data_IF_106974552526
#
_entry.id   IF_106974552526
#
_cell.length_a   1.000
_cell.length_b   1.000
_cell.length_c   1.000
_cell.angle_alpha   90.00
_cell.angle_beta   90.00
_cell.angle_gamma   90.00
#
_symmetry.space_group_name_H-M   'P 1'
#
loop_
_entity.id
_entity.type
_entity.pdbx_description
1 polymer ?
#
# COMPACT_ATOMS: atom_id res chain seq x y z
N UNK A 1 21.31 -31.69 -36.20
CA UNK A 1 21.56 -30.49 -35.43
C UNK A 1 20.77 -29.89 -33.87
N UNK A 2 21.52 -29.51 -32.83
CA UNK A 2 21.52 -29.57 -31.87
C UNK A 2 20.03 -29.14 -31.05
N UNK A 3 19.00 -29.44 -30.64
CA UNK A 3 17.71 -29.09 -29.97
C UNK A 3 18.39 -27.83 -28.59
N UNK A 4 17.86 -26.36 -28.75
CA UNK A 4 18.44 -25.93 -27.31
C UNK A 4 16.78 -25.80 -27.08
N UNK A 5 16.90 -26.12 -25.66
CA UNK A 5 15.46 -25.87 -24.78
C UNK A 5 16.09 -24.81 -24.05
N UNK A 6 15.83 -23.67 -24.05
CA UNK A 6 16.59 -22.68 -23.37
C UNK A 6 15.11 -22.74 -22.14
N UNK A 7 15.72 -23.07 -21.06
CA UNK A 7 14.33 -23.57 -20.01
C UNK A 7 14.43 -22.12 -18.93
N UNK A 8 13.17 -21.74 -18.60
CA UNK A 8 12.47 -20.98 -18.02
C UNK A 8 13.09 -20.78 -16.71
N UNK A 9 13.46 -19.91 -16.09
CA UNK A 9 14.45 -19.59 -14.74
C UNK A 9 12.94 -19.10 -14.12
N UNK A 10 12.07 -19.35 -13.21
CA UNK A 10 11.31 -19.19 -12.36
C UNK A 10 11.71 -19.42 -11.08
N UNK A 11 12.37 -18.08 -10.48
CA UNK A 11 13.01 -17.86 -9.27
C UNK A 11 11.92 -17.82 -8.55
N UNK A 12 11.28 -19.01 -7.95
CA UNK A 12 10.02 -18.03 -6.74
C UNK A 12 11.04 -18.71 -5.72
N UNK A 13 11.69 -17.99 -5.25
CA UNK A 13 12.30 -17.33 -3.70
C UNK A 13 10.36 -17.83 -2.77
N UNK A 14 10.17 -18.92 -2.44
CA UNK A 14 9.14 -19.47 -1.21
C UNK A 14 10.59 -20.13 -0.72
N UNK A 15 10.89 -19.22 -0.33
CA UNK A 15 11.89 -19.59 1.18
C UNK A 15 11.57 -19.16 2.35
N UNK A 16 10.47 -20.67 2.64
CA UNK A 16 10.17 -20.79 4.50
C UNK A 16 11.17 -20.02 5.25
N UNK A 17 10.35 -19.24 5.70
CA UNK A 17 10.23 -18.78 7.41
C UNK A 17 9.43 -19.30 8.06
N UNK A 18 9.40 -20.54 8.17
CA UNK A 18 9.02 -21.01 9.49
C UNK A 18 9.68 -20.81 10.76
N UNK A 19 9.09 -19.74 11.53
CA UNK A 19 9.66 -19.22 12.10
C UNK A 19 8.19 -19.22 13.72
N UNK A 20 8.26 -20.64 14.56
CA UNK A 20 8.14 -20.44 15.80
C UNK A 20 6.40 -20.21 16.43
N UNK A 21 5.36 -21.40 16.39
CA UNK A 21 4.60 -21.40 17.06
C UNK A 21 4.26 -20.49 18.75
N UNK A 22 3.68 -19.50 18.69
CA UNK A 22 3.16 -18.70 19.90
C UNK A 22 1.81 -18.36 19.24
N UNK A 23 0.70 -19.16 20.72
CA UNK A 23 -0.51 -18.35 20.84
C UNK A 23 -1.10 -17.56 20.66
N UNK A 24 -1.77 -17.32 20.12
CA UNK A 24 -3.43 -16.71 20.01
C UNK A 24 -4.28 -17.12 18.69
N UNK A 25 -5.74 -17.48 19.01
CA UNK A 25 -6.53 -17.34 17.74
C UNK A 25 -6.81 -15.80 17.39
N UNK A 26 -5.44 -15.50 16.59
CA UNK A 26 -5.99 -13.83 15.63
C UNK A 26 -6.63 -14.84 14.44
N UNK A 27 -7.80 -14.58 14.34
CA UNK A 27 -8.18 -14.17 12.55
C UNK A 27 -6.88 -13.38 11.94
N UNK A 28 -6.91 -14.01 10.77
CA UNK A 28 -5.57 -13.64 10.11
C UNK A 28 -5.67 -12.03 10.07
N UNK A 29 -5.19 -11.21 10.94
CA UNK A 29 -5.58 -9.51 10.68
C UNK A 29 -4.56 -9.51 9.20
N UNK A 30 -5.08 -8.60 8.28
CA UNK A 30 -4.40 -7.92 7.30
C UNK A 30 -2.78 -6.96 7.71
N UNK A 31 -2.01 -7.12 7.86
CA UNK A 31 -1.19 -6.08 8.07
C UNK A 31 -1.02 -4.71 7.28
N UNK A 32 -0.87 -3.74 8.30
CA UNK A 32 -1.60 -2.06 7.49
C UNK A 32 -1.31 -2.27 5.88
N UNK A 33 0.23 -2.72 5.69
CA UNK A 33 0.40 -2.66 3.92
C UNK A 33 -0.55 -3.47 3.27
N UNK A 34 -1.31 -4.58 3.85
CA UNK A 34 -2.32 -5.24 3.29
C UNK A 34 -3.82 -4.54 3.27
N UNK A 35 -4.04 -3.97 4.25
CA UNK A 35 -5.26 -3.20 3.80
C UNK A 35 -4.85 -1.97 3.23
N UNK A 36 -4.20 -1.27 3.48
CA UNK A 36 -3.43 0.07 2.06
C UNK A 36 -3.33 -0.68 0.79
N UNK A 37 -2.47 -1.72 0.64
CA UNK A 37 -2.96 -2.54 -0.94
C UNK A 37 -4.45 -2.55 -0.74
N UNK A 38 -4.68 -3.61 -0.22
CA UNK A 38 -6.40 -3.96 -0.79
C UNK A 38 -7.01 -2.57 -0.89
N UNK A 39 -7.06 -1.13 -0.16
CA UNK A 39 -7.78 -0.22 -0.33
C UNK A 39 -7.56 0.48 -1.42
N UNK A 40 -5.98 0.60 -1.95
CA UNK A 40 -5.61 0.93 -3.47
C UNK A 40 -6.24 0.40 -4.79
N UNK A 41 -6.56 -0.77 -4.70
CA UNK A 41 -7.07 -1.85 -5.68
C UNK A 41 -8.42 -1.82 -5.76
N UNK A 42 -9.70 -1.76 -4.27
CA UNK A 42 -11.06 -1.59 -3.83
C UNK A 42 -11.13 0.03 -4.56
N UNK A 43 -10.65 1.23 -4.26
CA UNK A 43 -10.97 2.58 -4.31
C UNK A 43 -10.36 3.31 -5.63
N UNK A 44 -9.55 2.22 -6.07
CA UNK A 44 -8.78 2.82 -7.11
C UNK A 44 -8.16 4.43 -7.15
N UNK A 45 -6.99 4.10 -5.70
CA UNK A 45 -6.54 5.09 -5.08
C UNK A 45 -5.12 5.71 -5.76
N UNK A 46 -4.78 7.05 -6.16
CA UNK A 46 -3.73 7.13 -6.76
C UNK A 46 -2.23 6.77 -5.70
N UNK A 47 -2.44 7.21 -4.90
CA UNK A 47 -0.61 6.50 -3.97
C UNK A 47 -1.54 6.44 -2.37
N UNK A 48 -0.46 5.62 -2.14
CA UNK A 48 -0.47 5.53 -0.53
C UNK A 48 0.86 5.48 0.13
N UNK A 49 1.61 5.87 1.32
CA UNK A 49 2.21 6.04 2.07
C UNK A 49 2.09 5.85 3.34
N UNK A 50 3.04 5.30 4.13
CA UNK A 50 3.15 4.99 5.34
C UNK A 50 4.33 5.99 5.55
N UNK A 51 4.54 7.35 6.55
CA UNK A 51 6.00 7.71 7.23
C UNK A 51 6.29 6.65 8.07
N UNK A 52 7.96 6.71 7.97
CA UNK A 52 8.55 5.97 8.68
C UNK A 52 9.28 6.78 9.93
N UNK A 53 9.27 8.46 10.11
CA UNK A 53 9.76 8.98 11.17
C UNK A 53 8.33 9.66 11.35
N UNK A 54 7.66 10.35 10.49
CA UNK A 54 6.12 10.85 11.08
C UNK A 54 4.95 9.54 10.84
N UNK A 55 4.46 9.59 12.01
CA UNK A 55 3.26 8.53 11.55
C UNK A 55 1.97 9.52 11.18
N UNK A 56 2.32 9.16 9.90
CA UNK A 56 1.16 9.29 9.32
C UNK A 56 1.19 8.66 8.06
N UNK A 57 -0.13 8.19 7.63
CA UNK A 57 -0.71 7.27 6.41
C UNK A 57 -1.28 8.60 6.08
N UNK A 58 -0.60 8.96 4.66
CA UNK A 58 -0.26 9.72 3.18
C UNK A 58 -1.08 8.86 1.85
N UNK A 59 -2.40 9.14 1.90
CA UNK A 59 -3.24 8.83 1.04
C UNK A 59 -3.66 10.26 -0.63
N UNK A 60 -3.12 9.47 -1.30
CA UNK A 60 -3.97 10.68 -2.13
C UNK A 60 -4.69 9.58 -3.38
N UNK A 61 -6.45 10.74 -3.59
CA UNK A 61 -7.25 9.94 -3.80
C UNK A 61 -8.36 10.80 -5.03
N UNK A 62 -8.56 10.57 -5.81
CA UNK A 62 -9.31 11.35 -6.97
C UNK A 62 -10.86 11.75 -6.77
N UNK A 63 -10.39 13.30 -6.83
CA UNK A 63 -12.02 14.27 -6.35
C UNK A 63 -13.40 13.26 -6.46
N UNK A 64 -13.70 12.65 -7.58
CA UNK A 64 -14.75 11.63 -7.97
C UNK A 64 -14.73 10.66 -6.86
N UNK A 65 -13.81 9.96 -6.17
CA UNK A 65 -14.33 8.80 -5.22
C UNK A 65 -14.41 9.15 -3.94
N UNK A 66 -15.49 8.45 -3.25
CA UNK A 66 -15.89 8.70 -1.96
C UNK A 66 -14.75 8.51 -0.68
N UNK A 67 -14.41 9.65 -0.06
CA UNK A 67 -13.58 9.73 1.17
C UNK A 67 -14.47 9.03 2.40
N UNK A 68 -15.66 9.01 2.47
CA UNK A 68 -16.30 8.57 3.33
C UNK A 68 -16.05 6.95 3.61
N UNK A 69 -16.22 6.36 2.30
CA UNK A 69 -16.32 4.98 2.38
C UNK A 69 -14.85 4.11 2.47
N UNK A 70 -14.23 4.71 2.04
CA UNK A 70 -12.55 4.99 2.41
C UNK A 70 -11.80 5.07 4.00
N UNK A 71 -12.34 6.06 4.20
CA UNK A 71 -12.26 6.19 5.95
C UNK A 71 -13.26 5.23 6.90
N UNK A 72 -14.52 4.66 6.16
CA UNK A 72 -14.89 3.33 6.74
C UNK A 72 -14.03 2.10 6.42
N UNK A 73 -13.92 1.85 5.47
CA UNK A 73 -13.19 0.94 5.14
C UNK A 73 -11.58 0.64 6.11
N UNK A 74 -11.02 1.82 6.05
CA UNK A 74 -9.69 1.86 7.06
C UNK A 74 -10.41 1.81 8.58
N UNK A 75 -11.36 2.58 8.87
CA UNK A 75 -11.48 2.17 10.71
C UNK A 75 -11.97 0.83 10.46
N UNK A 76 -12.46 0.09 9.93
CA UNK A 76 -12.95 -1.47 9.81
C UNK A 76 -11.93 -2.32 9.53
N UNK A 77 -10.74 -1.93 9.08
CA UNK A 77 -9.55 -2.85 8.38
C UNK A 77 -8.18 -2.53 9.62
N UNK A 78 -8.07 -1.46 9.64
CA UNK A 78 -7.18 -1.03 10.60
C UNK A 78 -7.14 -1.46 11.80
N UNK A 79 -5.65 -2.04 12.74
CA UNK A 79 -5.96 -2.49 13.86
C UNK A 79 -6.01 -1.36 14.64
N UNK A 80 -6.79 -1.11 16.15
CA UNK A 80 -7.07 -0.27 17.29
C UNK A 80 -5.19 0.73 17.33
N UNK A 81 -4.13 -0.45 17.26
CA UNK A 81 -2.94 -0.02 17.52
C UNK A 81 -2.07 1.23 16.36
N UNK A 82 -2.43 0.86 15.20
CA UNK A 82 -2.51 1.64 13.88
C UNK A 82 -3.25 2.94 14.13
N UNK A 83 -4.25 2.54 13.99
CA UNK A 83 -5.21 4.08 14.57
C UNK A 83 -5.14 5.07 15.44
N UNK A 84 -4.26 4.69 16.53
CA UNK A 84 -3.77 5.70 18.08
C UNK A 84 -2.22 6.36 17.73
N UNK A 85 -1.50 5.28 16.51
CA UNK A 85 -0.37 5.67 16.60
C UNK A 85 -0.44 6.80 14.61
N UNK A 86 -1.03 6.17 14.22
CA UNK A 86 -1.09 6.98 13.04
C UNK A 86 -2.08 8.17 12.67
N UNK A 87 -1.92 9.02 12.33
CA UNK A 87 -2.48 9.95 11.73
C UNK A 87 -3.06 9.45 10.33
N UNK A 88 -3.95 9.34 9.34
CA UNK A 88 -4.68 9.35 8.50
C UNK A 88 -4.86 10.56 7.99
N UNK A 89 -4.10 10.92 6.56
CA UNK A 89 -4.23 12.01 5.64
C UNK A 89 -4.50 11.95 4.54
N UNK A 90 -6.04 12.21 3.63
CA UNK A 90 -6.23 11.79 2.45
C UNK A 90 -6.31 13.60 1.93
N UNK A 91 -5.71 13.15 0.48
CA UNK A 91 -4.82 14.38 -0.27
C UNK A 91 -5.92 13.97 -1.86
N UNK A 92 -6.98 14.59 -1.28
CA UNK A 92 -8.08 14.27 -2.52
C UNK A 92 -8.39 15.62 -3.44
N UNK A 93 -7.97 14.97 -4.32
CA UNK A 93 -7.69 15.85 -5.94
C UNK A 93 -8.10 15.71 -7.07
N UNK A 94 -8.44 16.57 -8.04
CA UNK A 94 -8.45 16.22 -9.83
C UNK A 94 -7.16 15.11 -9.68
N UNK A 95 -7.22 14.07 -10.36
CA UNK A 95 -6.27 13.07 -11.04
C UNK A 95 -5.03 13.64 -11.77
N UNK A 96 -5.67 14.64 -12.73
CA UNK A 96 -4.47 15.26 -13.84
C UNK A 96 -4.01 16.12 -12.63
N UNK A 97 -4.06 16.92 -11.60
CA UNK A 97 -3.15 17.49 -10.35
C UNK A 97 -2.35 16.45 -10.00
N UNK A 98 -3.20 15.19 -9.42
CA UNK A 98 -2.10 14.47 -8.74
C UNK A 98 -1.01 13.81 -9.68
N UNK A 99 -1.16 13.29 -10.79
CA UNK A 99 -0.31 12.99 -12.00
C UNK A 99 1.12 13.82 -11.88
N UNK A 100 0.33 15.14 -12.20
CA UNK A 100 1.35 16.60 -11.99
C UNK A 100 2.09 16.62 -11.15
N UNK A 101 1.75 16.21 -9.75
CA UNK A 101 2.71 16.74 -8.61
C UNK A 101 3.58 15.01 -8.52
N UNK A 102 3.47 14.21 -9.31
CA UNK A 102 4.09 13.11 -8.73
C UNK A 102 5.02 12.93 -9.89
N UNK A 103 4.68 13.50 -11.12
CA UNK A 103 5.69 14.20 -12.24
C UNK A 103 7.10 15.05 -11.72
N UNK A 104 6.35 15.85 -10.95
CA UNK A 104 7.18 16.98 -10.35
C UNK A 104 8.42 16.39 -9.73
N UNK A 105 7.98 15.47 -8.63
CA UNK A 105 8.23 14.96 -8.16
C UNK A 105 9.19 13.73 -8.30
N UNK A 106 9.27 13.12 -8.85
CA UNK A 106 10.12 12.26 -9.83
C UNK A 106 11.03 13.23 -10.67
N UNK A 107 10.81 14.14 -10.89
CA UNK A 107 11.89 14.89 -11.74
C UNK A 107 12.65 15.41 -10.19
N UNK A 108 12.16 15.93 -9.42
CA UNK A 108 13.09 16.23 -8.40
C UNK A 108 13.85 15.49 -7.78
N UNK A 109 13.61 14.10 -7.46
CA UNK A 109 14.68 12.65 -7.23
C UNK A 109 15.58 12.49 -8.38
N UNK A 110 15.53 12.63 -9.35
CA UNK A 110 16.15 12.44 -10.30
C UNK A 110 17.47 13.44 -10.40
N UNK A 111 17.16 14.42 -10.58
CA UNK A 111 17.97 15.39 -10.12
C UNK A 111 19.39 15.45 -8.93
N UNK A 112 18.93 14.50 -8.01
CA UNK A 112 20.05 14.42 -7.07
C UNK A 112 20.79 13.10 -7.28
#
# INVERSE_FOLDING_TARGET
MKKKLIGVLIIVCFSVFMYGAVTHSFKHQKSTEEVLESAWDEFDLFSFGIGETDPVISIGMDKTKSEEELRRYLNDNLSEEVKEEYKVEIIKKDINVLERQHEKYLESVEAH
#
